data_IF_596756278941
#
_entry.id   IF_596756278941
#
_cell.length_a   1.000
_cell.length_b   1.000
_cell.length_c   1.000
_cell.angle_alpha   90.00
_cell.angle_beta   90.00
_cell.angle_gamma   90.00
#
_symmetry.space_group_name_H-M   'P 1'
#
loop_
_entity.id
_entity.type
_entity.pdbx_description
1 polymer ?
#
# COMPACT_ATOMS: atom_id res chain seq x y z
N UNK A 1 28.90 -21.58 0.70
CA UNK A 1 29.61 -20.80 0.98
C UNK A 1 29.05 -19.14 0.67
N UNK A 2 27.90 -18.51 0.46
CA UNK A 2 26.78 -17.88 -0.17
C UNK A 2 27.27 -16.16 -0.04
N UNK A 3 27.33 -15.67 -0.61
CA UNK A 3 27.65 -14.13 -1.02
C UNK A 3 26.59 -13.00 0.30
N UNK A 4 26.81 -12.50 0.99
CA UNK A 4 26.38 -11.81 1.88
C UNK A 4 27.23 -11.17 3.23
N UNK A 5 27.47 -10.37 3.27
CA UNK A 5 28.32 -9.71 4.08
C UNK A 5 29.43 -9.00 3.52
N UNK A 6 29.34 -7.88 2.53
CA UNK A 6 30.04 -6.76 2.03
C UNK A 6 29.40 -5.68 1.82
N UNK A 7 28.16 -5.08 2.15
CA UNK A 7 28.17 -4.06 2.35
C UNK A 7 28.65 -2.46 1.56
N UNK A 8 29.16 -2.16 0.69
CA UNK A 8 30.19 -1.14 0.43
C UNK A 8 30.35 -0.04 1.65
N UNK A 9 31.46 0.50 1.71
CA UNK A 9 31.04 1.51 2.54
C UNK A 9 30.38 3.02 2.74
N UNK A 10 30.49 3.06 1.14
CA UNK A 10 29.12 4.09 1.04
C UNK A 10 27.60 4.11 1.05
N UNK A 11 27.12 2.78 0.92
CA UNK A 11 26.20 2.64 1.02
C UNK A 11 25.69 2.41 2.85
N UNK A 12 26.74 1.41 3.44
CA UNK A 12 26.80 1.69 4.88
C UNK A 12 26.68 2.66 5.60
N UNK A 13 27.15 4.21 5.19
CA UNK A 13 27.21 5.62 5.40
C UNK A 13 25.99 6.21 5.09
N UNK A 14 25.44 6.17 3.88
CA UNK A 14 24.26 6.50 3.51
C UNK A 14 23.43 5.91 4.68
N UNK A 15 22.89 4.52 4.95
CA UNK A 15 21.66 3.89 5.70
C UNK A 15 22.14 4.17 7.40
N UNK A 16 22.89 4.26 7.76
CA UNK A 16 23.46 5.15 9.02
C UNK A 16 23.14 6.70 8.53
N UNK A 17 22.50 7.14 8.06
CA UNK A 17 22.07 8.62 7.64
C UNK A 17 23.55 9.82 7.69
N UNK A 18 25.03 9.35 7.48
CA UNK A 18 26.09 9.75 8.01
C UNK A 18 26.11 10.17 6.44
N UNK A 19 25.37 11.22 5.98
CA UNK A 19 25.05 11.76 4.33
C UNK A 19 26.52 12.55 4.06
N UNK A 20 26.92 13.16 5.22
CA UNK A 20 28.47 13.61 4.87
C UNK A 20 29.66 12.61 4.28
N UNK A 21 30.13 11.89 4.82
CA UNK A 21 30.67 10.89 4.75
C UNK A 21 29.94 9.63 3.79
N UNK A 22 28.94 9.53 3.37
CA UNK A 22 28.08 9.13 2.16
C UNK A 22 28.44 9.73 1.09
N UNK A 23 28.61 11.20 1.00
CA UNK A 23 28.83 12.10 -0.16
C UNK A 23 29.96 12.18 -0.81
N UNK A 24 30.93 11.71 0.51
CA UNK A 24 32.64 11.85 -0.35
C UNK A 24 32.76 10.75 -0.58
N UNK A 25 32.49 9.58 0.09
CA UNK A 25 32.70 8.01 -0.78
C UNK A 25 31.79 7.84 -2.03
N UNK A 26 30.85 8.20 -2.28
CA UNK A 26 29.73 8.39 -3.41
C UNK A 26 30.36 8.93 -4.35
N UNK A 27 31.32 10.39 -4.17
CA UNK A 27 31.61 11.06 -5.05
C UNK A 27 33.20 10.75 -5.94
N UNK A 28 34.13 9.70 -4.26
CA UNK A 28 35.32 9.14 -4.95
C UNK A 28 34.81 7.54 -5.74
N UNK A 29 33.60 7.25 -5.65
CA UNK A 29 33.31 6.22 -6.61
C UNK A 29 32.59 6.88 -8.09
N UNK A 30 32.37 7.42 -8.11
CA UNK A 30 31.48 8.28 -9.23
C UNK A 30 33.11 8.89 -9.78
N UNK A 31 33.54 9.56 -9.57
CA UNK A 31 35.21 9.76 -10.22
C UNK A 31 35.79 8.57 -10.85
N UNK A 32 35.35 7.43 -10.07
CA UNK A 32 36.10 6.14 -10.78
C UNK A 32 35.04 5.20 -11.67
N UNK A 33 34.02 5.67 -11.57
CA UNK A 33 33.10 5.42 -12.25
C UNK A 33 31.59 6.08 -12.49
N UNK A 34 32.31 7.08 -13.62
CA UNK A 34 31.04 7.87 -14.02
C UNK A 34 29.56 7.49 -14.37
N UNK A 35 29.58 6.39 -15.32
CA UNK A 35 28.76 5.74 -15.63
C UNK A 35 27.76 5.09 -14.70
N UNK A 36 27.97 4.85 -13.27
CA UNK A 36 27.37 3.90 -12.85
C UNK A 36 26.25 4.77 -11.64
N UNK A 37 24.75 4.09 -12.45
CA UNK A 37 23.90 4.51 -11.78
C UNK A 37 23.70 4.54 -10.38
N UNK A 38 23.90 3.67 -9.44
CA UNK A 38 23.92 3.55 -8.07
C UNK A 38 24.80 4.83 -7.31
N UNK A 39 26.02 4.78 -7.84
CA UNK A 39 27.04 6.04 -7.66
C UNK A 39 26.40 7.41 -7.62
N UNK A 40 26.06 7.16 -8.85
CA UNK A 40 24.94 8.89 -9.35
C UNK A 40 23.88 9.23 -8.26
N UNK A 41 23.03 8.13 -7.75
CA UNK A 41 21.84 8.54 -6.69
C UNK A 41 22.39 8.37 -5.49
N UNK A 42 23.21 7.40 -5.27
CA UNK A 42 23.97 7.30 -3.70
C UNK A 42 24.52 9.04 -3.78
N UNK A 43 25.00 9.59 -4.30
CA UNK A 43 26.08 11.19 -4.49
C UNK A 43 24.82 12.20 -4.57
N UNK A 44 24.07 12.16 -5.09
CA UNK A 44 22.73 13.00 -5.69
C UNK A 44 21.76 12.78 -3.96
N UNK A 45 21.69 11.73 -3.52
CA UNK A 45 20.96 11.31 -2.18
C UNK A 45 21.41 12.19 -1.01
N UNK A 46 22.94 11.70 -0.84
CA UNK A 46 23.72 12.13 0.01
C UNK A 46 23.89 13.59 0.08
N UNK A 47 24.06 14.45 -1.16
CA UNK A 47 24.00 15.67 -1.18
C UNK A 47 22.98 16.47 -0.66
N UNK A 48 21.70 16.01 -1.02
CA UNK A 48 20.73 16.70 -0.99
C UNK A 48 20.11 16.32 0.21
N UNK A 49 20.41 15.48 1.50
CA UNK A 49 20.35 15.28 2.09
C UNK A 49 21.13 15.55 3.33
N UNK A 50 22.84 16.05 3.37
CA UNK A 50 23.38 16.70 3.57
C UNK A 50 23.09 18.25 3.98
N UNK A 51 22.73 18.55 3.07
CA UNK A 51 22.60 19.91 2.80
C UNK A 51 20.95 20.14 3.54
N UNK A 52 20.02 19.64 3.75
CA UNK A 52 19.18 20.13 4.41
C UNK A 52 18.83 19.67 5.87
N UNK A 53 19.72 18.55 6.35
CA UNK A 53 20.10 18.27 7.99
C UNK A 53 20.84 19.23 8.66
N UNK A 54 21.64 19.99 7.82
CA UNK A 54 22.71 21.08 8.06
C UNK A 54 21.92 22.54 8.03
N UNK A 55 20.92 22.73 7.86
CA UNK A 55 20.47 23.96 8.16
C UNK A 55 19.93 24.38 9.47
N UNK A 56 20.30 25.63 9.46
CA UNK A 56 20.12 26.56 11.13
C UNK A 56 18.50 26.21 11.43
N UNK A 57 17.72 25.96 10.57
CA UNK A 57 16.31 26.40 10.95
C UNK A 57 15.34 24.79 10.98
N UNK A 58 16.31 23.66 10.87
CA UNK A 58 16.14 22.75 11.01
C UNK A 58 15.50 22.03 12.61
N UNK A 59 14.32 21.51 12.83
CA UNK A 59 13.41 21.23 13.89
C UNK A 59 14.37 20.45 14.87
N UNK A 60 15.01 20.59 16.05
CA UNK A 60 15.90 19.62 16.70
C UNK A 60 15.40 18.35 17.14
N UNK A 61 13.94 18.59 17.71
CA UNK A 61 13.45 17.03 17.54
C UNK A 61 12.10 16.89 17.62
N UNK A 62 11.35 15.13 17.93
CA UNK A 62 9.97 15.23 17.85
C UNK A 62 8.90 15.41 16.56
N UNK A 63 7.91 16.18 16.70
CA UNK A 63 7.19 16.19 15.86
C UNK A 63 7.89 16.33 14.72
N UNK A 64 8.00 17.89 14.70
CA UNK A 64 8.22 19.13 14.46
C UNK A 64 9.19 18.27 12.99
N UNK A 65 10.65 17.57 13.56
CA UNK A 65 11.14 17.02 12.67
C UNK A 65 11.04 16.23 11.99
N UNK A 66 9.89 15.34 12.61
CA UNK A 66 9.39 13.98 12.27
C UNK A 66 8.77 14.44 10.84
N UNK A 67 7.45 15.53 10.70
CA UNK A 67 6.92 16.19 9.75
C UNK A 67 7.95 17.16 8.90
N UNK A 68 8.93 18.05 9.28
CA UNK A 68 9.84 17.84 8.03
C UNK A 68 10.14 17.05 7.10
N UNK A 69 10.75 15.78 7.88
CA UNK A 69 11.65 14.77 7.39
C UNK A 69 11.10 13.83 6.53
N UNK A 70 9.19 13.74 6.52
CA UNK A 70 8.68 12.49 5.80
C UNK A 70 7.91 14.18 4.58
N UNK A 71 7.82 15.57 4.75
CA UNK A 71 7.78 16.07 4.00
C UNK A 71 8.45 16.28 2.81
N UNK A 72 10.08 16.41 3.33
CA UNK A 72 11.40 16.60 2.12
C UNK A 72 11.64 15.29 1.46
N UNK A 73 11.11 14.07 2.34
CA UNK A 73 11.26 12.82 1.49
C UNK A 73 10.56 12.79 0.37
N UNK A 74 8.96 13.15 0.23
CA UNK A 74 8.17 13.15 -0.48
C UNK A 74 8.62 14.37 -1.79
N UNK A 75 8.73 14.99 -1.20
CA UNK A 75 9.48 16.07 -2.53
C UNK A 75 10.37 15.46 -3.46
N UNK A 76 11.94 15.25 -2.26
CA UNK A 76 12.55 13.95 -3.09
C UNK A 76 12.74 13.16 -3.84
N UNK A 77 11.10 12.28 -3.62
CA UNK A 77 10.62 11.30 -4.45
C UNK A 77 10.16 11.69 -5.77
N UNK A 78 9.57 12.89 -5.82
CA UNK A 78 9.30 13.22 -6.96
C UNK A 78 10.11 13.72 -8.20
N UNK A 79 11.69 14.06 -7.27
CA UNK A 79 12.73 14.59 -8.75
C UNK A 79 13.09 13.05 -8.72
N UNK A 80 13.89 11.77 -7.49
CA UNK A 80 13.98 10.81 -8.04
C UNK A 80 13.28 10.34 -8.87
N UNK A 81 11.70 9.87 -9.22
CA UNK A 81 10.95 9.38 -10.00
C UNK A 81 11.10 10.09 -11.34
N UNK A 82 11.28 10.83 -11.56
CA UNK A 82 12.17 11.95 -12.50
C UNK A 82 12.91 11.33 -13.27
N UNK A 83 13.80 11.14 -12.40
CA UNK A 83 15.44 10.77 -12.50
C UNK A 83 15.68 9.43 -12.53
N UNK A 84 14.46 8.42 -12.42
CA UNK A 84 14.73 6.93 -12.74
C UNK A 84 15.64 6.25 -11.37
N UNK A 85 15.61 7.21 -10.49
CA UNK A 85 16.21 6.82 -8.81
C UNK A 85 15.78 5.63 -8.43
N UNK A 86 13.98 5.64 -8.18
CA UNK A 86 13.83 4.11 -7.27
C UNK A 86 14.01 2.92 -7.77
N UNK A 87 14.30 2.03 -7.03
CA UNK A 87 15.04 0.28 -7.32
C UNK A 87 16.40 0.43 -7.16
N UNK A 88 16.92 1.08 -7.17
CA UNK A 88 18.53 1.33 -6.61
C UNK A 88 19.02 1.21 -5.14
N UNK A 89 19.95 0.79 -4.69
CA UNK A 89 20.04 0.21 -3.03
C UNK A 89 20.42 1.33 -2.33
N UNK A 90 20.76 2.49 -3.30
CA UNK A 90 21.46 3.77 -2.92
C UNK A 90 20.15 4.91 -2.24
N UNK A 91 19.28 4.57 -3.33
CA UNK A 91 17.51 4.94 -2.90
C UNK A 91 16.79 4.43 -1.48
N UNK A 92 16.65 3.74 -1.88
CA UNK A 92 16.49 2.40 -0.74
C UNK A 92 17.26 2.84 0.68
N UNK A 93 18.43 3.04 0.78
CA UNK A 93 19.50 3.79 1.86
C UNK A 93 18.62 4.63 2.47
N UNK A 94 18.62 5.68 1.62
CA UNK A 94 18.65 6.69 2.05
C UNK A 94 17.01 6.99 2.50
N UNK A 95 16.07 6.37 2.06
CA UNK A 95 14.62 6.29 2.43
C UNK A 95 14.67 5.94 3.79
N UNK A 96 15.37 4.65 3.97
CA UNK A 96 15.41 3.86 5.45
C UNK A 96 16.24 4.64 6.51
N UNK A 97 17.65 5.49 5.70
CA UNK A 97 17.55 6.69 6.97
C UNK A 97 16.90 7.70 7.62
N UNK A 98 15.87 8.10 6.02
CA UNK A 98 15.52 9.40 6.45
C UNK A 98 14.08 9.05 7.54
N UNK A 99 13.43 8.31 6.69
CA UNK A 99 11.83 7.59 7.56
C UNK A 99 12.25 6.82 8.58
N UNK A 100 13.56 6.36 8.91
CA UNK A 100 14.00 6.01 10.13
C UNK A 100 13.98 7.05 11.13
N UNK A 101 14.79 8.03 11.16
CA UNK A 101 14.96 9.09 12.27
C UNK A 101 13.49 9.62 12.15
N UNK A 102 12.59 9.88 11.21
CA UNK A 102 11.23 10.49 11.10
C UNK A 102 10.35 9.49 12.57
N UNK A 103 10.94 8.32 11.93
CA UNK A 103 9.53 7.13 13.01
C UNK A 103 10.35 6.89 14.33
N UNK A 104 11.84 7.17 14.65
CA UNK A 104 12.30 7.23 15.64
C UNK A 104 11.47 8.62 16.93
N UNK A 105 12.00 9.80 16.09
CA UNK A 105 10.78 11.31 16.50
C UNK A 105 9.37 11.06 17.00
N UNK A 106 8.66 10.27 15.74
CA UNK A 106 7.45 9.98 16.22
C UNK A 106 7.48 9.00 17.34
N UNK A 107 8.46 8.32 17.79
CA UNK A 107 8.37 7.30 19.04
C UNK A 107 8.45 7.98 20.36
N UNK A 108 9.82 8.77 20.06
CA UNK A 108 9.67 9.64 21.56
C UNK A 108 8.59 10.74 21.45
N UNK A 109 8.04 11.40 20.43
CA UNK A 109 6.97 12.28 21.30
C UNK A 109 5.69 11.18 21.05
N UNK A 110 5.35 9.96 21.05
CA UNK A 110 4.34 10.05 21.16
C UNK A 110 4.68 9.13 22.71
N UNK A 111 5.79 8.90 23.39
CA UNK A 111 6.21 8.59 25.08
C UNK A 111 6.32 9.68 25.19
N UNK A 112 6.68 10.61 25.37
CA UNK A 112 6.75 12.14 26.40
C UNK A 112 4.83 13.24 26.02
N UNK A 113 4.10 12.54 24.94
CA UNK A 113 2.56 13.17 25.07
C UNK A 113 1.88 11.97 25.87
N UNK A 114 2.59 11.12 26.68
CA UNK A 114 1.60 10.05 27.12
C UNK A 114 0.24 9.65 26.60
N UNK A 115 -0.43 8.76 27.37
CA UNK A 115 -1.60 8.38 26.68
C UNK A 115 -3.05 9.11 26.96
N UNK A 116 -2.77 10.80 27.08
CA UNK A 116 -3.32 11.47 27.58
C UNK A 116 -3.80 12.01 25.95
N UNK A 117 -5.26 11.56 25.23
CA UNK A 117 -5.39 11.70 23.84
C UNK A 117 -4.72 11.14 22.89
N UNK A 118 -4.95 9.64 22.39
CA UNK A 118 -3.97 8.89 21.12
C UNK A 118 -4.33 10.04 19.74
N UNK A 119 -3.30 10.58 19.75
CA UNK A 119 -3.01 11.35 18.24
C UNK A 119 -2.72 9.94 17.29
N UNK A 120 -4.02 10.34 16.53
CA UNK A 120 -4.28 9.20 15.44
C UNK A 120 -3.33 9.54 14.35
N UNK A 121 -3.31 10.98 14.15
CA UNK A 121 -2.39 11.76 12.90
C UNK A 121 -0.73 11.00 13.03
N UNK A 122 -0.30 11.37 14.48
CA UNK A 122 0.93 10.98 14.80
C UNK A 122 1.04 9.32 14.73
N UNK A 123 0.08 8.54 15.15
CA UNK A 123 -0.06 7.02 14.97
C UNK A 123 0.28 6.26 13.19
N UNK A 124 -0.58 7.58 12.43
CA UNK A 124 -0.50 7.23 10.78
C UNK A 124 0.93 7.57 9.94
N UNK A 125 1.23 8.92 10.96
CA UNK A 125 2.42 8.89 10.09
C UNK A 125 3.74 8.07 10.73
N UNK A 126 3.71 8.06 12.02
CA UNK A 126 4.75 6.27 12.73
C UNK A 126 4.43 5.28 11.53
N UNK A 127 2.64 5.03 11.31
CA UNK A 127 2.68 3.16 10.65
C UNK A 127 3.31 3.40 8.97
N UNK A 128 3.40 4.98 8.48
CA UNK A 128 3.72 5.09 7.65
C UNK A 128 5.32 5.01 7.32
N UNK A 129 5.84 5.58 8.02
CA UNK A 129 7.57 5.29 7.89
C UNK A 129 7.79 4.31 8.64
N UNK A 130 7.53 3.63 9.34
CA UNK A 130 7.55 2.08 9.68
C UNK A 130 7.02 1.06 8.87
N UNK A 131 5.99 1.25 7.97
CA UNK A 131 5.59 0.45 6.72
C UNK A 131 6.90 0.67 5.47
N UNK A 132 7.15 1.93 4.90
CA UNK A 132 8.02 2.35 3.80
C UNK A 132 9.84 1.74 4.65
N UNK A 133 9.80 1.88 5.99
CA UNK A 133 11.21 1.51 6.30
C UNK A 133 11.45 -0.19 6.52
N UNK A 134 10.26 -0.98 5.86
CA UNK A 134 9.81 -2.40 6.17
C UNK A 134 9.92 -3.13 8.10
N UNK A 135 9.56 -2.33 8.31
CA UNK A 135 9.57 -2.70 9.34
C UNK A 135 7.75 -2.88 10.03
N UNK A 136 7.36 -3.97 9.20
CA UNK A 136 5.88 -4.40 9.75
C UNK A 136 5.09 -4.88 10.48
N UNK A 137 6.32 -5.73 11.39
CA UNK A 137 5.92 -5.89 12.72
C UNK A 137 5.56 -4.88 13.69
N UNK A 138 6.39 -3.79 13.87
CA UNK A 138 5.22 -2.52 14.80
C UNK A 138 5.00 -1.90 14.03
N UNK A 139 5.00 -2.02 12.53
CA UNK A 139 3.71 -1.10 11.99
C UNK A 139 2.56 -1.73 11.94
N UNK A 140 2.21 -2.83 12.25
CA UNK A 140 0.82 -3.76 12.04
C UNK A 140 0.51 -3.76 13.83
N UNK A 141 1.42 -3.19 14.97
CA UNK A 141 0.95 -2.82 16.09
C UNK A 141 0.76 -1.46 16.35
N UNK A 142 1.34 -0.94 15.79
CA UNK A 142 1.17 0.59 15.53
C UNK A 142 -0.29 1.02 15.27
N UNK A 143 -0.60 0.59 14.03
CA UNK A 143 -1.52 0.59 12.86
C UNK A 143 -3.15 0.01 13.61
N UNK A 144 -2.52 -1.45 14.13
CA UNK A 144 -3.99 -1.86 14.78
C UNK A 144 -4.21 -1.12 16.39
N UNK A 145 -3.76 -0.25 16.90
CA UNK A 145 -4.04 -0.05 17.76
C UNK A 145 -4.29 1.53 17.42
N UNK A 146 -3.90 2.23 16.52
CA UNK A 146 -4.56 3.44 15.68
C UNK A 146 -6.21 2.87 15.39
N UNK A 147 -6.37 2.00 15.11
CA UNK A 147 -7.69 0.91 14.15
C UNK A 147 -8.88 0.77 15.34
N UNK A 148 -8.50 0.25 16.47
CA UNK A 148 -8.93 0.26 18.15
C UNK A 148 -9.78 1.15 17.97
N UNK A 149 -9.06 2.61 17.96
CA UNK A 149 -9.97 3.87 18.06
C UNK A 149 -10.30 4.59 17.04
N UNK A 150 -9.93 4.47 15.42
CA UNK A 150 -10.76 4.61 14.17
C UNK A 150 -11.12 3.62 13.43
N UNK A 151 -11.86 3.02 13.37
CA UNK A 151 -12.08 2.36 12.86
C UNK A 151 -13.19 2.01 11.55
N UNK A 152 -12.51 3.31 11.13
CA UNK A 152 -13.15 3.88 9.14
C UNK A 152 -11.86 4.28 8.42
N UNK A 153 -11.12 4.92 9.14
CA UNK A 153 -10.02 4.97 8.20
C UNK A 153 -9.38 3.83 7.25
N UNK A 154 -9.88 3.96 5.81
CA UNK A 154 -9.70 3.17 4.88
C UNK A 154 -8.29 2.95 4.48
N UNK A 155 -7.27 4.24 4.74
CA UNK A 155 -5.96 4.27 4.30
C UNK A 155 -4.91 3.66 5.40
N UNK A 156 -5.31 3.75 6.76
CA UNK A 156 -4.84 2.90 8.07
C UNK A 156 -5.72 1.58 7.52
N UNK A 157 -6.24 1.31 7.47
CA UNK A 157 -7.10 -0.45 7.04
C UNK A 157 -6.04 -1.06 5.86
N UNK A 158 -5.80 0.05 5.22
CA UNK A 158 -4.72 -0.47 3.61
C UNK A 158 -3.62 -0.35 4.31
N UNK A 159 -2.77 -0.08 4.72
CA UNK A 159 -1.66 -0.07 5.35
C UNK A 159 -1.51 -1.15 6.21
N UNK A 160 -2.25 -1.33 7.27
CA UNK A 160 -2.63 -2.47 8.14
C UNK A 160 -2.81 -3.81 6.85
N UNK A 161 -3.38 -3.43 5.73
CA UNK A 161 -3.91 -4.94 4.80
C UNK A 161 -1.91 -5.53 4.51
N UNK A 162 -1.49 -4.27 3.97
CA UNK A 162 -0.08 -4.89 3.54
C UNK A 162 1.01 -5.39 4.34
N UNK A 163 1.19 -4.85 5.55
CA UNK A 163 1.68 -5.44 6.68
C UNK A 163 1.13 -6.76 7.29
N UNK A 164 0.02 -6.91 7.16
CA UNK A 164 -0.33 -8.65 7.53
C UNK A 164 -0.10 -9.21 6.41
N UNK A 165 0.22 -9.07 5.03
CA UNK A 165 0.69 -9.65 4.16
C UNK A 165 1.72 -10.12 3.88
N UNK A 166 2.80 -9.04 4.28
CA UNK A 166 4.21 -9.02 4.64
C UNK A 166 4.62 -10.55 5.70
N UNK A 167 4.06 -10.07 7.06
CA UNK A 167 3.94 -10.79 7.65
C UNK A 167 3.45 -12.78 7.37
N UNK A 168 3.46 -12.45 6.39
CA UNK A 168 3.80 -14.15 6.03
C UNK A 168 1.80 -14.91 6.25
N UNK A 169 1.91 -16.42 6.08
CA UNK A 169 0.87 -17.20 6.00
C UNK A 169 -0.15 -17.00 7.05
N UNK A 170 0.48 -17.01 8.07
CA UNK A 170 -0.37 -16.73 9.86
C UNK A 170 -1.22 -15.60 9.66
N UNK A 171 -1.09 -14.66 8.67
CA UNK A 171 -2.03 -13.07 8.74
C UNK A 171 -2.18 -13.21 7.49
N UNK A 172 -2.35 -13.74 6.37
CA UNK A 172 -2.65 -13.81 4.81
C UNK A 172 -3.99 -12.92 4.79
N UNK A 173 -5.15 -14.32 5.58
CA UNK A 173 -6.18 -14.15 5.48
C UNK A 173 -6.94 -12.50 5.75
N UNK A 174 -6.36 -11.88 7.13
CA UNK A 174 -6.68 -11.12 7.79
C UNK A 174 -6.27 -9.98 6.87
N UNK A 175 -4.77 -10.08 6.22
CA UNK A 175 -4.58 -8.79 4.84
C UNK A 175 -5.63 -8.91 3.71
N UNK A 176 -5.73 -9.98 3.64
CA UNK A 176 -6.93 -9.89 2.08
C UNK A 176 -7.73 -9.55 2.84
N UNK A 177 -8.27 -9.99 3.95
CA UNK A 177 -9.85 -9.24 4.92
C UNK A 177 -9.82 -7.83 4.63
N UNK A 178 -8.58 -6.93 4.85
CA UNK A 178 -8.45 -5.85 5.26
C UNK A 178 -8.66 -5.22 3.79
N UNK A 179 -7.56 -5.78 3.10
CA UNK A 179 -7.53 -4.92 1.61
C UNK A 179 -9.40 -4.86 1.25
N UNK A 180 -10.22 -5.77 1.26
CA UNK A 180 -11.58 -5.95 0.79
C UNK A 180 -12.76 -4.91 1.90
N UNK A 181 -12.18 -4.68 2.91
CA UNK A 181 -12.63 -3.69 3.75
C UNK A 181 -12.37 -2.24 3.67
N UNK A 182 -11.01 -1.66 3.14
CA UNK A 182 -10.59 -1.14 2.64
C UNK A 182 -11.56 -0.34 1.72
N UNK A 183 -11.15 -1.44 0.46
CA UNK A 183 -12.06 -1.64 -1.08
C UNK A 183 -13.96 -0.95 -0.65
N UNK A 184 -14.23 -1.83 0.45
CA UNK A 184 -15.64 -1.34 0.77
C UNK A 184 -15.81 0.01 1.20
N UNK A 185 -14.82 0.47 1.83
CA UNK A 185 -15.42 1.90 2.86
C UNK A 185 -14.41 3.22 1.69
N UNK A 186 -13.69 2.55 1.10
CA UNK A 186 -12.58 3.86 0.07
C UNK A 186 -11.75 3.31 -0.90
N UNK A 187 -12.30 2.82 -1.97
CA UNK A 187 -11.08 2.01 -2.84
C UNK A 187 -10.07 2.64 -3.48
N UNK A 188 -10.54 4.57 -2.96
CA UNK A 188 -9.50 5.32 -3.56
C UNK A 188 -8.66 5.91 -2.41
N UNK A 189 -8.36 5.14 -1.11
CA UNK A 189 -7.54 5.20 -0.23
C UNK A 189 -6.45 4.36 -0.48
N UNK A 190 -6.37 3.56 -1.51
CA UNK A 190 -5.33 2.66 -1.79
C UNK A 190 -4.48 3.30 -2.49
N UNK A 191 -3.37 3.37 -2.05
CA UNK A 191 -2.07 3.92 -2.97
C UNK A 191 -0.92 3.05 -3.01
N UNK A 192 -0.81 3.13 -4.62
CA UNK A 192 0.11 2.40 -5.43
C UNK A 192 1.58 2.39 -4.50
N UNK A 193 1.94 3.32 -4.13
CA UNK A 193 3.38 3.48 -3.99
C UNK A 193 3.36 2.63 -2.34
N UNK A 194 2.87 2.26 -1.66
CA UNK A 194 2.65 1.07 -1.01
C UNK A 194 2.17 -0.40 -0.92
N UNK A 195 1.99 -0.62 -2.29
CA UNK A 195 1.84 -2.09 -2.54
C UNK A 195 2.88 -2.46 -3.25
N UNK A 196 3.43 -3.37 -2.11
CA UNK A 196 4.70 -4.02 -2.36
C UNK A 196 4.61 -5.63 -2.12
N UNK A 197 3.52 -5.96 -1.02
CA UNK A 197 3.18 -7.38 -0.67
C UNK A 197 2.98 -8.31 -1.79
N UNK A 198 3.19 -10.10 -1.01
CA UNK A 198 2.17 -10.54 -2.01
C UNK A 198 0.94 -10.94 -0.83
N UNK A 199 -0.04 -11.03 -2.04
CA UNK A 199 -0.14 -10.89 -2.89
C UNK A 199 -0.87 -9.72 -4.09
N UNK A 200 -0.50 -8.72 -3.25
CA UNK A 200 -1.07 -7.55 -3.86
C UNK A 200 -0.04 -6.53 -5.33
N UNK A 201 1.06 -6.77 -4.58
CA UNK A 201 2.04 -6.03 -5.42
C UNK A 201 2.30 -7.11 -7.14
N UNK A 202 2.50 -8.03 -7.10
CA UNK A 202 1.95 -8.90 -8.35
C UNK A 202 0.93 -8.26 -9.45
N UNK A 203 -0.37 -8.65 -8.15
CA UNK A 203 -1.78 -8.23 -8.69
C UNK A 203 -1.96 -6.96 -9.93
N UNK A 204 -1.33 -6.24 -8.77
CA UNK A 204 -0.90 -4.37 -9.68
C UNK A 204 -0.25 -4.38 -10.87
N UNK A 205 0.87 -5.22 -10.67
CA UNK A 205 1.48 -4.87 -12.23
C UNK A 205 0.71 -5.45 -12.96
N UNK A 206 -0.15 -7.13 -12.88
CA UNK A 206 -0.61 -7.52 -14.05
C UNK A 206 -1.49 -6.37 -14.62
N UNK A 207 -2.83 -5.95 -13.69
CA UNK A 207 -3.67 -5.38 -14.18
C UNK A 207 -3.08 -4.35 -14.67
N UNK A 208 -2.10 -3.19 -14.22
CA UNK A 208 -1.07 -1.70 -14.78
C UNK A 208 -1.25 -2.30 -15.97
N UNK A 209 -0.67 -3.73 -16.52
CA UNK A 209 -0.35 -3.77 -17.80
C UNK A 209 -1.23 -4.42 -19.05
N UNK A 210 -2.32 -4.87 -18.20
CA UNK A 210 -3.63 -5.30 -18.52
C UNK A 210 -4.39 -4.35 -19.37
N UNK A 211 -4.47 -3.25 -18.71
CA UNK A 211 -4.93 -1.43 -18.86
C UNK A 211 -3.71 -0.53 -19.35
N UNK A 212 -3.09 -0.78 -20.42
CA UNK A 212 -1.99 -0.09 -21.15
C UNK A 212 -1.37 0.70 -20.04
N UNK A 213 -0.75 0.52 -19.20
CA UNK A 213 0.33 1.04 -18.13
C UNK A 213 -0.70 2.27 -17.67
N UNK A 214 -1.71 2.29 -17.00
CA UNK A 214 -3.08 2.88 -17.01
C UNK A 214 -2.87 2.43 -15.25
N UNK A 215 -2.16 3.06 -14.49
CA UNK A 215 -2.31 3.09 -13.05
C UNK A 215 -4.01 3.19 -12.34
N UNK A 216 -4.52 4.10 -12.68
CA UNK A 216 -6.06 4.17 -11.81
C UNK A 216 -6.87 3.78 -12.60
N UNK A 217 -6.71 2.87 -13.91
CA UNK A 217 -7.56 2.14 -14.52
C UNK A 217 -7.22 0.54 -13.38
N UNK A 218 -6.38 0.37 -13.31
CA UNK A 218 -5.45 -0.87 -12.76
C UNK A 218 -6.03 -0.91 -11.42
N UNK A 219 -6.05 0.17 -10.76
CA UNK A 219 -6.76 0.28 -8.94
C UNK A 219 -8.14 0.28 -9.64
N UNK A 220 -8.93 0.53 -10.60
CA UNK A 220 -10.27 0.71 -10.48
C UNK A 220 -10.90 -0.97 -10.36
N UNK A 221 -9.70 -2.44 -11.08
CA UNK A 221 -9.85 -3.15 -11.15
C UNK A 221 -9.52 -3.83 -10.09
N UNK A 222 -8.56 -3.36 -9.14
CA UNK A 222 -7.59 -4.03 -7.88
C UNK A 222 -8.56 -4.90 -6.82
N UNK A 223 -9.82 -3.72 -6.56
CA UNK A 223 -10.69 -4.22 -5.34
C UNK A 223 -11.55 -5.56 -6.10
N UNK A 224 -11.72 -5.44 -7.32
CA UNK A 224 -12.60 -6.51 -7.59
C UNK A 224 -11.83 -8.15 -7.41
N UNK A 225 -10.58 -7.97 -7.64
CA UNK A 225 -9.44 -8.94 -8.46
C UNK A 225 -8.78 -9.58 -6.80
N UNK A 226 -8.52 -8.23 -5.63
CA UNK A 226 -8.66 -8.41 -4.29
C UNK A 226 -9.49 -9.48 -3.78
N UNK A 227 -10.62 -9.00 -3.86
CA UNK A 227 -12.09 -9.33 -3.56
C UNK A 227 -11.95 -10.87 -3.84
N UNK A 228 -11.66 -11.48 -5.71
CA UNK A 228 -11.70 -12.86 -5.39
C UNK A 228 -10.51 -13.78 -4.82
N UNK A 229 -9.24 -13.03 -4.59
CA UNK A 229 -8.16 -14.11 -3.79
C UNK A 229 -8.56 -13.75 -1.88
N UNK A 230 -9.61 -12.94 -1.91
CA UNK A 230 -9.82 -12.64 -0.35
C UNK A 230 -11.07 -13.57 -0.09
N UNK A 231 -11.54 -14.44 -1.12
CA UNK A 231 -12.70 -15.92 -1.13
C UNK A 231 -12.08 -16.72 -0.41
N UNK A 232 -10.87 -16.91 0.51
CA UNK A 232 -10.64 -18.03 1.31
C UNK A 232 -10.51 -17.45 2.72
N UNK A 233 -9.94 -16.21 2.67
CA UNK A 233 -9.87 -15.74 4.14
C UNK A 233 -10.95 -15.96 5.44
N UNK A 234 -11.52 -15.99 6.79
CA UNK A 234 -12.27 -15.90 7.48
C UNK A 234 -13.15 -14.59 6.79
N UNK A 235 -14.44 -14.41 6.73
CA UNK A 235 -15.20 -13.20 6.48
C UNK A 235 -15.83 -12.93 7.26
N UNK A 236 -15.78 -11.75 8.15
CA UNK A 236 -16.53 -10.78 8.50
C UNK A 236 -17.77 -10.96 7.68
N UNK A 237 -18.80 -11.31 8.57
CA UNK A 237 -20.34 -11.18 8.10
C UNK A 237 -20.50 -9.72 7.94
N UNK A 238 -21.26 -9.43 6.44
CA UNK A 238 -22.23 -8.57 6.00
C UNK A 238 -23.17 -8.45 6.83
N UNK A 239 -22.84 -6.44 7.44
CA UNK A 239 -24.31 -6.81 8.41
C UNK A 239 -25.84 -6.09 6.88
N UNK A 240 -27.08 -6.07 7.69
CA UNK A 240 -27.93 -5.84 6.90
C UNK A 240 -28.09 -4.66 5.83
N UNK A 241 -27.55 -3.79 6.91
CA UNK A 241 -27.20 -2.79 6.39
C UNK A 241 -26.32 -2.26 5.17
N UNK A 242 -25.29 -2.72 5.65
CA UNK A 242 -24.43 -3.17 3.92
C UNK A 242 -24.26 -3.78 2.91
N UNK A 243 -25.43 -4.56 3.24
CA UNK A 243 -26.26 -6.00 2.21
C UNK A 243 -26.91 -4.76 1.02
N UNK A 244 -27.61 -4.20 1.89
CA UNK A 244 -29.14 -3.03 1.35
C UNK A 244 -28.45 -1.78 0.30
N UNK A 245 -27.19 -1.61 0.85
CA UNK A 245 -26.27 -0.46 0.54
C UNK A 245 -25.62 -0.57 -0.87
N UNK A 246 -24.65 -2.29 -1.06
CA UNK A 246 -24.48 -2.84 -2.16
C UNK A 246 -25.47 -2.93 -3.09
N UNK A 247 -27.08 -3.60 -2.94
CA UNK A 247 -27.65 -3.72 -3.89
C UNK A 247 -28.50 -2.45 -4.28
N UNK A 248 -28.20 -1.54 -3.32
CA UNK A 248 -28.60 0.25 -3.94
C UNK A 248 -27.76 0.43 -4.77
N UNK A 249 -26.62 0.16 -4.54
CA UNK A 249 -25.18 0.86 -5.42
C UNK A 249 -25.30 -0.06 -7.05
N UNK A 250 -25.61 -1.28 -6.70
CA UNK A 250 -25.11 -2.02 -7.70
C UNK A 250 -26.38 -1.65 -8.32
N UNK A 251 -27.95 -1.15 -8.57
CA UNK A 251 -29.00 -0.69 -9.27
C UNK A 251 -28.97 0.78 -9.52
N UNK A 252 -28.06 1.53 -8.82
CA UNK A 252 -27.56 2.88 -9.24
C UNK A 252 -26.24 2.37 -10.68
N UNK A 253 -25.31 1.55 -10.38
CA UNK A 253 -24.26 1.56 -11.54
C UNK A 253 -24.66 0.90 -12.69
N UNK A 254 -25.89 -0.14 -12.69
CA UNK A 254 -26.36 -0.73 -13.71
C UNK A 254 -27.56 0.78 -14.56
N UNK A 255 -27.78 1.09 -14.06
CA UNK A 255 -27.88 2.69 -14.77
C UNK A 255 -26.90 3.28 -15.30
N UNK A 256 -26.02 3.51 -14.23
CA UNK A 256 -25.67 4.42 -14.75
C UNK A 256 -24.41 3.88 -15.79
N UNK A 257 -23.83 2.09 -16.06
CA UNK A 257 -23.33 1.97 -16.76
C UNK A 257 -24.13 1.95 -18.66
N UNK A 258 -25.16 2.35 -18.59
CA UNK A 258 -25.77 2.83 -20.29
C UNK A 258 -25.60 4.34 -20.23
N UNK A 259 -25.63 5.16 -19.22
CA UNK A 259 -25.81 6.53 -19.32
C UNK A 259 -24.29 7.23 -19.41
N UNK A 260 -23.18 6.72 -18.93
CA UNK A 260 -22.02 7.45 -18.41
C UNK A 260 -21.31 7.24 -19.92
N UNK A 261 -20.08 8.66 -19.76
CA UNK A 261 -19.45 8.39 -21.00
C UNK A 261 -18.45 7.21 -21.22
N UNK A 262 -18.23 6.55 -22.36
CA UNK A 262 -17.64 5.44 -22.31
C UNK A 262 -16.48 5.25 -21.74
N UNK A 263 -15.72 6.40 -21.47
CA UNK A 263 -14.64 6.60 -20.58
C UNK A 263 -14.55 6.30 -19.30
N UNK A 264 -15.56 6.23 -18.85
CA UNK A 264 -16.16 5.83 -17.42
C UNK A 264 -16.61 4.18 -17.00
N UNK A 265 -17.30 3.76 -18.04
CA UNK A 265 -17.89 2.41 -18.42
C UNK A 265 -17.18 1.25 -17.51
N UNK A 266 -15.75 1.34 -17.83
CA UNK A 266 -14.84 -0.12 -17.02
C UNK A 266 -14.88 -0.03 -15.83
N UNK A 267 -14.32 1.74 -15.12
CA UNK A 267 -14.76 1.94 -14.26
C UNK A 267 -15.74 1.27 -13.48
N UNK A 268 -17.14 1.67 -13.98
CA UNK A 268 -18.16 1.37 -13.57
C UNK A 268 -18.35 -0.36 -13.05
N UNK A 269 -17.75 -1.07 -14.45
CA UNK A 269 -17.73 -2.45 -14.37
C UNK A 269 -16.83 -2.93 -13.43
N UNK A 270 -15.65 -2.58 -13.27
CA UNK A 270 -15.05 -2.80 -12.34
C UNK A 270 -15.85 -2.53 -10.81
N UNK A 271 -16.34 -1.89 -10.27
CA UNK A 271 -17.11 -1.72 -9.16
C UNK A 271 -18.40 -2.62 -9.14
N UNK A 272 -19.02 -2.75 -10.06
CA UNK A 272 -20.08 -3.65 -10.07
C UNK A 272 -19.49 -5.22 -9.56
N UNK A 273 -18.30 -5.30 -10.54
CA UNK A 273 -17.70 -6.69 -10.36
C UNK A 273 -17.23 -6.87 -8.72
N UNK A 274 -16.73 -5.82 -8.40
CA UNK A 274 -16.59 -5.96 -6.56
C UNK A 274 -18.16 -6.04 -5.85
N UNK A 275 -18.80 -5.62 -6.12
CA UNK A 275 -20.19 -5.54 -5.05
C UNK A 275 -21.01 -6.85 -5.44
N UNK A 276 -20.87 -7.23 -6.83
CA UNK A 276 -21.48 -8.76 -7.40
C UNK A 276 -20.39 -9.70 -6.48
N UNK A 277 -19.09 -9.56 -6.54
CA UNK A 277 -18.35 -10.38 -6.08
C UNK A 277 -18.66 -10.55 -4.54
N UNK A 278 -18.27 -9.67 -3.97
CA UNK A 278 -18.88 -9.26 -2.53
C UNK A 278 -20.21 -9.75 -1.61
N UNK A 279 -21.41 -9.59 -2.72
CA UNK A 279 -22.44 -10.45 -2.51
C UNK A 279 -22.79 -11.91 -3.21
N UNK A 280 -22.11 -12.66 -3.64
CA UNK A 280 -22.31 -13.61 -4.10
C UNK A 280 -21.54 -14.18 -2.86
N UNK A 281 -20.24 -14.12 -2.52
CA UNK A 281 -19.82 -14.77 -1.44
C UNK A 281 -20.55 -14.50 -0.13
N UNK A 282 -21.33 -13.50 0.01
CA UNK A 282 -22.08 -13.73 1.28
C UNK A 282 -23.33 -14.64 1.48
N UNK A 283 -23.94 -14.92 0.01
CA UNK A 283 -24.89 -15.46 -0.23
C UNK A 283 -24.60 -17.28 -0.19
N UNK A 284 -23.01 -17.31 -1.08
CA UNK A 284 -22.78 -18.64 -1.58
C UNK A 284 -22.50 -19.55 0.19
N UNK A 285 -21.27 -19.10 0.80
CA UNK A 285 -20.37 -19.32 1.56
C UNK A 285 -21.14 -19.10 3.17
N UNK A 286 -22.04 -18.42 3.14
CA UNK A 286 -22.44 -18.28 4.31
C UNK A 286 -24.19 -18.98 4.26
N UNK A 287 -24.34 -19.92 3.11
CA UNK A 287 -25.24 -20.34 2.60
C UNK A 287 -26.62 -20.08 2.91
N UNK A 288 -27.16 -18.97 2.54
CA UNK A 288 -27.71 -18.28 3.01
C UNK A 288 -28.90 -18.53 1.97
N UNK A 289 -28.35 -18.04 0.73
CA UNK A 289 -29.42 -18.54 -0.87
C UNK A 289 -28.97 -19.09 -1.95
N UNK A 290 -28.78 -20.10 -2.96
CA UNK A 290 -28.17 -20.63 -3.22
C UNK A 290 -28.84 -19.41 -5.18
N UNK A 291 -30.01 -19.76 -4.54
CA UNK A 291 -30.64 -18.42 -5.98
C UNK A 291 -29.91 -17.16 -5.83
N UNK A 292 -29.61 -16.05 -5.23
CA UNK A 292 -29.18 -14.93 -5.05
C UNK A 292 -27.50 -14.99 -4.91
N UNK A 293 -26.87 -16.42 -4.99
CA UNK A 293 -25.59 -16.65 -5.52
C UNK A 293 -25.78 -16.60 -6.97
N UNK A 294 -26.20 -17.64 -7.31
CA UNK A 294 -26.62 -17.50 -9.07
C UNK A 294 -26.89 -16.78 -9.41
N UNK A 295 -28.01 -15.55 -9.49
CA UNK A 295 -27.80 -14.53 -9.73
C UNK A 295 -26.39 -13.28 -9.87
N UNK A 296 -25.72 -13.58 -8.79
CA UNK A 296 -24.85 -12.45 -8.81
C UNK A 296 -23.85 -13.05 -9.77
N UNK A 297 -23.78 -14.56 -10.04
CA UNK A 297 -22.82 -15.22 -10.47
C UNK A 297 -22.80 -15.00 -11.88
N UNK A 298 -24.29 -15.46 -12.52
CA UNK A 298 -24.48 -15.01 -14.09
C UNK A 298 -24.27 -13.26 -14.30
N UNK A 299 -24.61 -12.37 -13.52
CA UNK A 299 -24.18 -10.63 -13.63
C UNK A 299 -22.56 -10.89 -13.85
N UNK A 300 -21.42 -11.29 -12.71
CA UNK A 300 -20.07 -11.67 -13.10
C UNK A 300 -19.91 -12.20 -14.34
N UNK A 301 -20.29 -13.17 -14.64
CA UNK A 301 -20.19 -13.73 -16.12
C UNK A 301 -20.65 -12.65 -17.58
N UNK A 302 -21.71 -11.68 -17.14
CA UNK A 302 -22.06 -10.71 -18.15
C UNK A 302 -21.03 -9.24 -18.21
N UNK A 303 -20.47 -8.76 -16.85
CA UNK A 303 -20.09 -8.00 -16.64
C UNK A 303 -18.17 -8.22 -16.62
N UNK A 304 -17.72 -9.23 -17.04
CA UNK A 304 -16.18 -9.93 -16.76
C UNK A 304 -16.24 -11.38 -16.75
N UNK A 305 -16.34 -12.15 -18.02
CA UNK A 305 -16.14 -13.27 -18.66
C UNK A 305 -14.68 -13.92 -18.06
N UNK A 306 -13.50 -13.04 -17.64
CA UNK A 306 -12.31 -13.19 -17.35
C UNK A 306 -12.58 -13.45 -15.70
N UNK A 307 -12.74 -12.60 -14.89
CA UNK A 307 -12.85 -12.48 -13.79
C UNK A 307 -13.87 -14.10 -12.97
N UNK A 308 -15.40 -13.68 -14.01
CA UNK A 308 -15.77 -14.90 -14.17
C UNK A 308 -14.93 -16.37 -13.96
N UNK A 309 -14.42 -16.91 -15.53
CA UNK A 309 -13.75 -17.64 -15.16
C UNK A 309 -12.39 -18.14 -14.28
N UNK A 310 -11.55 -16.93 -13.66
CA UNK A 310 -11.30 -17.14 -12.65
C UNK A 310 -12.00 -17.99 -11.51
N UNK A 311 -13.06 -17.27 -10.98
CA UNK A 311 -13.71 -17.33 -10.06
C UNK A 311 -14.05 -18.88 -10.07
N UNK A 312 -14.38 -19.25 -11.31
CA UNK A 312 -14.52 -21.02 -11.81
C UNK A 312 -13.10 -21.86 -11.01
N UNK A 313 -12.16 -21.21 -11.32
CA UNK A 313 -10.94 -21.72 -11.66
C UNK A 313 -10.24 -21.79 -9.89
N UNK A 314 -11.14 -20.97 -9.02
CA UNK A 314 -10.61 -21.09 -7.93
C UNK A 314 -11.05 -22.50 -7.06
N UNK A 315 -10.34 -22.24 -5.79
CA UNK A 315 -10.13 -24.01 -5.20
C UNK A 315 -11.55 -23.73 -4.32
N UNK A 316 -12.80 -23.10 -3.87
CA UNK A 316 -13.95 -23.53 -3.56
C UNK A 316 -15.24 -24.03 -5.05
N UNK A 317 -14.66 -24.32 -6.03
CA UNK A 317 -15.41 -24.57 -6.87
C UNK A 317 -15.12 -26.48 -7.60
N UNK A 318 -14.04 -26.34 -7.29
CA UNK A 318 -13.78 -27.99 -7.01
C UNK A 318 -14.02 -28.82 -5.86
N UNK A 319 -15.62 -28.60 -5.98
CA UNK A 319 -16.29 -29.90 -5.13
C UNK A 319 -18.24 -29.90 -5.51
#
# INVERSE_FOLDING_TARGET
MSERDHQSGELKALYQGDFAEAYRLYGDLLERRPDSVEAQVGFYAAGYWRNRLEQEQLPRSGRALAAYLMEHWEAFEVIADERGYPGTEAFAAAMKAVLGLAAENLRHAFQEEGTSGVDLELLKQLGICLVRTEDYQNAAEVLNYARKKNDSDAFLMFLLAECYCHLGAGYLDRGLSLYRDTCFTDHQAIDPVYITSEPAAPLLERLYREHDNNVQAALDWFGAWMQLRSLRATLRQLHPREIEYLNSEIRRLTRDLDTVIDKYKDRVRARLCFYHLALFHYYRYQEISREEARNHEAALEALSPELYAALKEGPGNKR
#
